data_IF_598929647255
#
_entry.id   IF_598929647255
#
_cell.length_a   1.000
_cell.length_b   1.000
_cell.length_c   1.000
_cell.angle_alpha   90.00
_cell.angle_beta   90.00
_cell.angle_gamma   90.00
#
_symmetry.space_group_name_H-M   'P 1'
#
loop_
_entity.id
_entity.type
_entity.pdbx_description
1 polymer ?
#
# COMPACT_ATOMS: atom_id res chain seq x y z
N UNK A 1 2.69 7.32 -10.39
CA UNK A 1 2.35 6.08 -9.87
C UNK A 1 1.48 6.57 -8.40
N UNK A 2 0.34 6.49 -7.93
CA UNK A 2 -0.11 7.44 -6.88
C UNK A 2 -0.39 6.03 -5.79
N UNK A 3 -0.50 6.05 -4.66
CA UNK A 3 -0.33 5.19 -3.52
C UNK A 3 -1.96 5.83 -2.40
N UNK A 4 -2.61 4.99 -2.04
CA UNK A 4 -3.46 5.77 -1.24
C UNK A 4 -3.77 4.14 -0.37
N UNK A 5 -4.07 4.33 1.08
CA UNK A 5 -4.30 3.80 2.26
C UNK A 5 -5.80 3.52 1.88
N UNK A 6 -6.15 2.41 1.50
CA UNK A 6 -8.19 2.46 1.76
C UNK A 6 -8.18 1.67 3.19
N UNK A 7 -7.57 0.93 3.95
CA UNK A 7 -8.57 0.40 5.06
C UNK A 7 -7.13 -0.13 5.72
N UNK A 8 -6.69 0.13 6.95
CA UNK A 8 -6.01 -0.94 7.86
C UNK A 8 -6.97 -1.62 8.62
N UNK A 9 -7.33 -2.93 9.11
CA UNK A 9 -7.41 -3.45 10.11
C UNK A 9 -6.65 -4.34 10.81
N UNK A 10 -6.89 -3.70 12.25
CA UNK A 10 -5.92 -4.11 13.29
C UNK A 10 -6.54 -5.20 14.22
N UNK A 11 -7.29 -5.65 13.89
CA UNK A 11 -7.92 -7.42 14.25
C UNK A 11 -7.05 -8.65 13.54
N UNK A 12 -7.03 -7.96 11.98
CA UNK A 12 -6.33 -8.96 11.13
C UNK A 12 -5.08 -8.38 10.42
N UNK A 13 -4.36 -7.44 11.35
CA UNK A 13 -3.35 -6.75 11.05
C UNK A 13 -2.98 -7.02 9.31
N UNK A 14 -4.04 -6.40 8.61
CA UNK A 14 -4.03 -6.68 6.65
C UNK A 14 -4.26 -4.74 6.28
N UNK A 15 -3.37 -4.66 5.56
CA UNK A 15 -3.40 -3.41 5.19
C UNK A 15 -4.13 -3.28 3.52
N UNK A 16 -4.66 -2.29 3.07
CA UNK A 16 -5.21 -2.90 1.84
C UNK A 16 -4.62 -1.33 1.17
N UNK A 17 -3.96 -1.18 0.29
CA UNK A 17 -3.17 -0.01 -0.39
C UNK A 17 -4.04 0.00 -1.91
N UNK A 18 -4.71 1.27 -2.04
CA UNK A 18 -4.65 1.17 -3.61
C UNK A 18 -3.69 2.16 -4.46
N UNK A 19 -3.12 1.41 -5.45
CA UNK A 19 -2.04 1.87 -6.52
C UNK A 19 -2.86 2.31 -7.58
N UNK A 20 -2.71 3.15 -8.13
CA UNK A 20 -2.80 4.08 -9.56
C UNK A 20 -2.24 4.64 -10.28
N UNK A 21 -1.76 4.35 -11.45
CA UNK A 21 -0.89 4.41 -12.49
C UNK A 21 -1.31 4.75 -13.87
N UNK A 22 -0.91 5.57 -15.11
CA UNK A 22 -1.71 5.59 -16.65
C UNK A 22 -1.28 4.25 -17.17
N UNK A 23 -2.37 4.04 -17.60
CA UNK A 23 -2.39 2.72 -18.52
C UNK A 23 -1.06 2.78 -19.87
N UNK A 24 -1.27 4.22 -19.93
CA UNK A 24 -0.19 4.21 -21.59
C UNK A 24 -1.50 4.61 -22.86
N UNK A 25 -2.90 3.97 -22.66
CA UNK A 25 -3.69 4.02 -23.29
C UNK A 25 -5.03 5.73 -23.26
N UNK A 26 -4.21 6.65 -22.40
CA UNK A 26 -5.02 7.70 -21.46
C UNK A 26 -5.88 7.05 -20.78
N UNK A 27 -6.03 5.98 -20.42
CA UNK A 27 -6.48 5.36 -19.11
C UNK A 27 -6.13 5.31 -17.65
N UNK A 28 -6.63 5.01 -17.02
CA UNK A 28 -5.70 4.66 -15.24
C UNK A 28 -6.20 2.94 -15.29
N UNK A 29 -5.00 2.43 -14.81
CA UNK A 29 -5.23 1.56 -14.42
C UNK A 29 -5.39 1.62 -12.42
N UNK A 30 -5.77 0.58 -11.84
CA UNK A 30 -5.98 0.44 -10.42
C UNK A 30 -5.63 -0.76 -9.65
N UNK A 31 -5.24 -0.74 -9.18
CA UNK A 31 -4.78 -2.26 -8.69
C UNK A 31 -5.12 -2.08 -6.57
N UNK A 32 -5.43 -2.92 -6.11
CA UNK A 32 -5.37 -2.80 -4.79
C UNK A 32 -3.91 -4.17 -4.26
N UNK A 33 -3.24 -3.49 -3.49
CA UNK A 33 -2.54 -4.82 -2.96
C UNK A 33 -2.90 -4.79 -1.24
N UNK A 34 -2.97 -5.66 -1.23
CA UNK A 34 -3.11 -6.08 0.06
C UNK A 34 -1.88 -6.89 0.73
N UNK A 35 -1.87 -6.86 2.02
CA UNK A 35 -0.60 -6.86 2.82
C UNK A 35 -0.40 -6.67 4.43
N UNK A 36 -0.03 -7.86 5.33
CA UNK A 36 0.24 -7.79 6.32
C UNK A 36 0.68 -7.08 6.77
N UNK A 37 0.34 -5.97 8.19
CA UNK A 37 1.11 -4.77 8.41
C UNK A 37 0.85 -5.19 9.93
N UNK A 38 1.65 -4.87 10.97
CA UNK A 38 1.75 -4.65 12.27
C UNK A 38 2.52 -3.57 13.00
N UNK A 39 1.52 -2.79 13.82
CA UNK A 39 1.85 -1.74 14.35
C UNK A 39 2.76 -1.81 15.45
N UNK A 40 3.75 -0.94 15.58
CA UNK A 40 4.31 -0.99 16.99
C UNK A 40 4.44 0.07 17.84
N UNK A 41 4.18 -0.09 19.39
CA UNK A 41 3.82 1.51 19.60
C UNK A 41 2.71 2.37 19.85
N UNK A 42 2.64 3.68 20.39
CA UNK A 42 1.27 4.23 20.42
C UNK A 42 1.87 5.21 19.00
N UNK A 43 1.24 4.67 18.04
CA UNK A 43 1.53 5.62 16.31
C UNK A 43 0.40 6.51 16.34
N UNK A 44 0.41 7.28 15.56
CA UNK A 44 -0.32 8.62 15.18
C UNK A 44 -1.11 7.63 13.94
N UNK A 45 -2.52 8.30 13.61
CA UNK A 45 -2.99 7.32 12.74
C UNK A 45 -2.37 7.93 11.58
N UNK A 46 -1.87 9.00 11.20
CA UNK A 46 -0.94 9.54 10.30
C UNK A 46 0.36 9.11 9.61
N UNK A 47 0.98 8.80 11.00
CA UNK A 47 2.28 7.93 10.60
C UNK A 47 2.16 6.56 10.43
N UNK A 48 0.98 5.63 11.02
CA UNK A 48 0.66 4.37 10.43
C UNK A 48 0.33 4.31 8.88
N UNK A 49 -0.61 5.21 8.55
CA UNK A 49 -0.82 5.40 7.03
C UNK A 49 0.29 5.73 5.84
N UNK A 50 1.55 6.37 6.66
CA UNK A 50 2.59 6.53 6.19
C UNK A 50 3.70 5.55 6.28
N UNK A 51 3.81 4.41 6.96
CA UNK A 51 4.61 3.23 7.45
C UNK A 51 3.75 2.33 6.40
N UNK A 52 2.67 2.02 5.95
CA UNK A 52 1.32 1.41 5.08
C UNK A 52 1.74 1.49 3.99
N UNK A 53 1.85 3.04 3.44
CA UNK A 53 2.09 3.64 1.77
C UNK A 53 3.39 2.94 1.89
N UNK A 54 5.09 3.26 2.49
CA UNK A 54 6.09 2.61 2.63
C UNK A 54 6.87 1.49 1.91
N UNK A 55 5.63 0.89 3.15
CA UNK A 55 5.71 -0.88 3.15
C UNK A 55 4.87 -1.69 1.45
N UNK A 56 4.30 -0.96 1.19
CA UNK A 56 3.69 -0.91 -0.15
C UNK A 56 4.45 -0.28 -0.97
N UNK A 57 4.85 0.75 -1.56
CA UNK A 57 6.18 0.66 -2.58
C UNK A 57 7.44 -0.32 -1.84
N UNK A 58 8.12 -0.59 -1.42
CA UNK A 58 8.87 -1.59 -0.86
C UNK A 58 8.57 -2.57 -1.26
N UNK A 59 7.09 -3.38 -1.08
CA UNK A 59 6.86 -4.76 -1.77
C UNK A 59 6.86 -4.94 -3.21
N UNK A 60 6.26 -3.77 -3.67
CA UNK A 60 6.06 -3.65 -5.09
C UNK A 60 6.93 -3.54 -6.01
N UNK A 61 8.40 -2.88 -5.35
CA UNK A 61 9.87 -2.92 -5.76
C UNK A 61 10.23 -4.38 -6.17
N UNK A 62 10.34 -4.78 -5.00
CA UNK A 62 10.90 -6.10 -4.86
C UNK A 62 9.85 -7.09 -6.20
N UNK A 63 8.75 -7.15 -5.69
CA UNK A 63 7.87 -8.12 -7.29
C UNK A 63 8.56 -7.34 -8.56
N UNK A 64 8.44 -6.33 -8.75
CA UNK A 64 9.19 -5.94 -10.04
C UNK A 64 10.65 -6.73 -10.45
N UNK A 65 11.53 -6.65 -9.57
CA UNK A 65 12.56 -7.41 -9.38
C UNK A 65 12.36 -8.74 -9.71
N UNK A 66 11.63 -9.49 -9.45
CA UNK A 66 11.49 -10.90 -9.10
C UNK A 66 10.67 -11.25 -10.20
N UNK A 67 10.55 -10.31 -11.02
CA UNK A 67 9.89 -10.66 -12.63
C UNK A 67 10.75 -10.68 -13.32
#
# INVERSE_FOLDING_TARGET
MDFRLVRYDRETERAYVELRAPDGDGGEAITTAIFSFRTTGALSKRQIEEDIVRKARHLLRRAAVAT
#
